data_IF_233909957789
#
_entry.id   IF_233909957789
#
_cell.length_a   1.000
_cell.length_b   1.000
_cell.length_c   1.000
_cell.angle_alpha   90.00
_cell.angle_beta   90.00
_cell.angle_gamma   90.00
#
_symmetry.space_group_name_H-M   'P 1'
#
loop_
_entity.id
_entity.type
_entity.pdbx_description
1 polymer ?
#
# COMPACT_ATOMS: atom_id res chain seq x y z
N UNK A 1 -20.06 39.28 19.71
CA UNK A 1 -19.73 39.22 18.25
C UNK A 1 -19.90 37.41 18.16
N UNK A 2 -19.74 36.95 16.96
CA UNK A 2 -19.63 35.05 16.95
C UNK A 2 -18.32 34.98 16.75
N UNK A 3 -17.43 34.17 16.90
CA UNK A 3 -16.24 33.51 15.75
C UNK A 3 -16.40 32.76 14.46
N UNK A 4 -17.82 32.58 14.38
CA UNK A 4 -18.24 32.22 12.85
C UNK A 4 -18.72 32.92 12.07
N UNK A 5 -18.69 34.68 12.76
CA UNK A 5 -19.00 35.40 11.80
C UNK A 5 -17.38 36.32 10.95
N UNK A 6 -16.33 35.78 11.93
CA UNK A 6 -15.35 36.61 11.54
C UNK A 6 -14.85 36.06 9.86
N UNK A 7 -14.54 36.60 9.29
CA UNK A 7 -13.53 36.13 7.91
C UNK A 7 -12.99 35.11 8.25
N UNK A 8 -13.03 33.82 6.87
CA UNK A 8 -12.47 32.65 7.25
C UNK A 8 -10.67 32.55 7.78
N UNK A 9 -10.04 33.96 7.13
CA UNK A 9 -8.72 33.61 7.33
C UNK A 9 -8.53 34.37 8.65
N UNK A 10 -9.15 34.84 9.17
CA UNK A 10 -8.74 35.59 10.92
C UNK A 10 -9.43 34.32 11.04
N UNK A 11 -9.80 33.36 11.54
CA UNK A 11 -10.71 32.41 12.29
C UNK A 11 -8.97 31.21 11.78
N UNK A 12 -8.54 31.19 10.75
CA UNK A 12 -7.39 30.40 10.09
C UNK A 12 -6.09 30.88 11.23
N UNK A 13 -6.08 32.14 10.90
CA UNK A 13 -4.87 32.88 12.21
C UNK A 13 -5.03 32.82 13.40
N UNK A 14 -6.00 32.73 14.10
CA UNK A 14 -6.14 32.67 15.30
C UNK A 14 -6.22 31.13 15.83
N UNK A 15 -6.64 30.33 15.15
CA UNK A 15 -6.34 28.84 14.83
C UNK A 15 -4.96 28.15 14.97
N UNK A 16 -4.43 28.88 14.23
CA UNK A 16 -2.18 28.62 13.82
C UNK A 16 -1.94 28.97 14.84
N UNK A 17 -2.07 30.14 15.67
CA UNK A 17 -1.66 30.07 17.39
C UNK A 17 -1.61 29.11 18.43
N UNK A 18 -2.95 28.03 18.38
CA UNK A 18 -2.98 27.21 18.96
C UNK A 18 -2.36 25.89 19.15
N UNK A 19 -1.90 25.42 19.92
CA UNK A 19 -1.26 24.19 20.48
C UNK A 19 -2.23 22.62 20.00
N UNK A 20 -1.82 21.57 19.30
CA UNK A 20 -2.31 21.02 19.01
C UNK A 20 -3.46 19.92 20.02
N UNK A 21 -2.58 19.75 21.37
CA UNK A 21 -4.25 20.20 22.00
C UNK A 21 -5.31 20.96 21.81
N UNK A 22 -5.32 21.63 21.70
CA UNK A 22 -6.43 22.65 21.84
C UNK A 22 -7.13 22.88 20.65
N UNK A 23 -6.22 22.72 19.53
CA UNK A 23 -6.48 22.50 17.80
C UNK A 23 -7.42 21.30 17.84
N UNK A 24 -7.46 20.14 18.40
CA UNK A 24 -7.94 18.91 19.02
C UNK A 24 -9.65 19.31 19.39
N UNK A 25 -9.33 20.37 20.09
CA UNK A 25 -10.76 20.54 21.39
C UNK A 25 -11.58 21.62 20.35
N UNK A 26 -10.88 22.46 19.76
CA UNK A 26 -11.88 23.17 18.67
C UNK A 26 -12.23 22.72 17.54
N UNK A 27 -11.81 21.56 17.38
CA UNK A 27 -12.63 20.33 16.17
C UNK A 27 -13.79 19.71 16.73
N UNK A 28 -14.25 20.06 17.74
CA UNK A 28 -15.53 19.90 18.46
C UNK A 28 -16.96 21.09 18.56
N UNK A 29 -16.22 21.97 18.07
CA UNK A 29 -17.17 23.32 18.69
C UNK A 29 -17.59 23.40 17.14
N UNK A 30 -17.37 23.72 15.92
CA UNK A 30 -18.26 23.64 14.61
C UNK A 30 -17.83 22.53 13.68
N UNK A 31 -18.77 22.32 12.63
CA UNK A 31 -18.21 21.59 11.78
C UNK A 31 -17.18 22.60 10.49
N UNK A 32 -17.35 23.96 10.62
CA UNK A 32 -16.32 24.78 9.96
C UNK A 32 -15.38 25.14 10.18
N UNK A 33 -15.13 25.32 11.84
CA UNK A 33 -13.57 24.85 13.13
C UNK A 33 -12.99 23.65 12.44
N UNK A 34 -13.51 22.46 12.61
CA UNK A 34 -13.61 20.80 12.63
C UNK A 34 -12.58 20.71 11.37
N UNK A 35 -13.22 21.99 9.77
CA UNK A 35 -12.67 21.16 8.62
C UNK A 35 -11.15 22.23 9.24
N UNK A 36 -11.23 23.43 9.12
CA UNK A 36 -10.06 24.27 9.51
C UNK A 36 -9.08 23.81 10.54
N UNK A 37 -9.06 23.34 11.72
CA UNK A 37 -8.21 22.67 12.50
C UNK A 37 -7.78 21.34 12.43
N UNK A 38 -8.41 20.71 11.71
CA UNK A 38 -8.11 19.24 11.15
C UNK A 38 -7.00 19.61 9.94
N UNK A 39 -7.15 20.53 9.36
CA UNK A 39 -6.15 20.83 7.82
C UNK A 39 -5.05 21.83 8.66
N UNK A 40 -5.23 22.03 9.31
CA UNK A 40 -3.96 22.94 10.62
C UNK A 40 -3.10 21.71 11.13
N UNK A 41 -3.95 20.65 11.84
CA UNK A 41 -3.19 19.83 12.48
C UNK A 41 -2.77 19.05 11.06
N UNK A 42 -2.89 18.75 10.12
CA UNK A 42 -2.47 18.04 9.16
C UNK A 42 -1.04 18.69 8.39
N UNK A 43 -1.15 19.96 8.47
CA UNK A 43 -0.21 20.86 8.43
C UNK A 43 1.15 20.97 9.28
N UNK A 44 0.89 21.11 10.82
CA UNK A 44 1.42 20.80 11.78
C UNK A 44 2.15 19.50 11.90
N UNK A 45 1.40 18.69 11.73
CA UNK A 45 2.24 16.92 11.74
C UNK A 45 3.03 16.70 10.73
N UNK A 46 2.74 17.55 9.41
CA UNK A 46 3.85 17.76 7.95
C UNK A 46 5.31 18.15 8.35
N UNK A 47 5.51 18.79 9.68
CA UNK A 47 6.71 19.54 9.84
C UNK A 47 7.83 18.45 9.83
N UNK A 48 7.80 17.24 10.64
CA UNK A 48 8.87 16.29 9.99
C UNK A 48 8.28 14.72 9.88
N UNK A 49 8.41 14.80 8.48
CA UNK A 49 8.62 13.29 7.91
C UNK A 49 9.70 12.71 7.76
N UNK A 50 9.38 11.80 8.89
CA UNK A 50 10.81 10.81 9.54
C UNK A 50 11.60 10.01 8.15
N UNK A 51 12.11 10.50 7.82
CA UNK A 51 13.45 9.63 6.63
C UNK A 51 13.86 8.56 7.28
N UNK A 52 13.85 7.67 5.83
CA UNK A 52 14.64 6.57 6.44
C UNK A 52 15.79 6.05 5.11
N UNK A 53 16.75 6.00 5.48
CA UNK A 53 18.44 5.29 4.50
C UNK A 53 17.76 4.15 4.23
N UNK A 54 17.77 4.19 3.41
CA UNK A 54 17.69 2.60 2.47
C UNK A 54 18.67 1.98 1.81
N UNK A 55 19.90 1.06 2.81
CA UNK A 55 20.96 0.72 2.18
C UNK A 55 20.75 -0.09 1.05
N UNK A 56 21.57 -0.24 -0.12
CA UNK A 56 21.66 -1.25 -1.07
C UNK A 56 22.42 -2.40 -0.86
N UNK A 57 22.67 -2.88 -0.25
CA UNK A 57 23.03 -4.31 0.68
C UNK A 57 21.90 -5.00 1.19
N UNK A 58 20.99 -3.96 1.19
CA UNK A 58 19.77 -5.07 2.32
C UNK A 58 18.12 -5.32 1.16
N UNK A 59 17.79 -6.58 1.22
CA UNK A 59 16.86 -6.97 0.30
C UNK A 59 15.64 -6.55 1.18
N UNK A 60 14.85 -5.99 0.19
CA UNK A 60 13.34 -5.43 0.59
C UNK A 60 12.33 -6.01 -0.23
N UNK A 61 11.04 -5.66 0.20
CA UNK A 61 9.59 -6.73 -0.33
C UNK A 61 8.89 -5.43 -1.33
N UNK A 62 8.87 -5.16 -2.50
CA UNK A 62 8.13 -4.38 -3.28
C UNK A 62 6.68 -4.97 -3.33
N UNK A 63 5.83 -4.24 -3.35
CA UNK A 63 4.13 -4.36 -3.80
C UNK A 63 4.25 -3.86 -5.60
N UNK A 64 3.63 -4.53 -6.33
CA UNK A 64 3.80 -4.24 -7.86
C UNK A 64 2.12 -4.58 -8.32
N UNK A 65 2.17 -4.87 -9.52
CA UNK A 65 0.70 -5.03 -10.09
C UNK A 65 -0.42 -5.99 -9.31
N UNK A 66 -2.04 -6.00 -9.77
CA UNK A 66 -2.71 -7.47 -9.48
C UNK A 66 -2.38 -8.43 -10.18
N UNK A 67 -2.73 -9.43 -9.84
CA UNK A 67 -2.86 -10.76 -10.67
C UNK A 67 -4.10 -11.06 -10.20
N UNK A 68 -4.40 -11.94 -11.48
CA UNK A 68 -5.68 -12.55 -10.98
C UNK A 68 -5.31 -13.91 -9.99
N UNK A 69 -6.16 -14.31 -9.10
CA UNK A 69 -6.07 -15.37 -8.12
C UNK A 69 -7.48 -16.19 -8.14
N UNK A 70 -8.48 -15.93 -8.68
CA UNK A 70 -9.51 -16.71 -8.34
C UNK A 70 -9.69 -16.49 -10.13
N UNK A 71 -11.08 -17.87 -10.66
CA UNK A 71 -11.38 -17.90 -11.69
C UNK A 71 -12.92 -18.37 -11.67
N UNK A 72 -13.51 -18.08 -12.57
CA UNK A 72 -15.39 -18.58 -12.86
C UNK A 72 -15.41 -19.72 -13.10
N UNK A 73 -16.85 -20.17 -11.83
CA UNK A 73 -17.08 -21.70 -12.47
C UNK A 73 -17.84 -21.94 -13.21
N UNK A 74 -17.68 -23.27 -13.71
CA UNK A 74 -19.04 -23.46 -14.56
C UNK A 74 -20.24 -24.00 -14.06
N UNK A 75 -21.40 -24.08 -14.30
CA UNK A 75 -22.16 -24.79 -14.34
C UNK A 75 -22.03 -26.17 -13.05
N UNK A 76 -21.34 -27.02 -13.96
CA UNK A 76 -20.82 -28.26 -13.14
C UNK A 76 -19.53 -28.15 -12.11
N UNK A 77 -19.17 -27.11 -12.56
CA UNK A 77 -18.18 -27.07 -10.83
C UNK A 77 -18.87 -27.03 -9.65
N UNK A 78 -18.18 -27.63 -8.85
CA UNK A 78 -18.47 -27.80 -6.96
C UNK A 78 -18.37 -26.17 -6.74
N UNK A 79 -19.42 -25.65 -6.72
CA UNK A 79 -19.80 -24.41 -5.66
C UNK A 79 -20.78 -23.63 -6.25
N UNK A 80 -20.61 -23.41 -8.24
CA UNK A 80 -21.37 -22.69 -8.57
C UNK A 80 -22.28 -21.61 -7.63
N UNK A 81 -22.67 -20.73 -7.94
CA UNK A 81 -22.04 -19.79 -8.85
C UNK A 81 -20.79 -19.01 -8.14
N UNK A 82 -20.18 -19.75 -7.07
CA UNK A 82 -19.20 -18.81 -5.98
C UNK A 82 -17.76 -19.25 -7.08
N UNK A 83 -16.60 -18.07 -6.72
CA UNK A 83 -15.34 -18.33 -7.65
C UNK A 83 -14.74 -19.55 -6.85
N UNK A 84 -13.51 -20.04 -7.99
CA UNK A 84 -12.53 -21.02 -7.58
C UNK A 84 -11.33 -20.17 -7.54
N UNK A 85 -10.48 -20.20 -6.46
CA UNK A 85 -9.47 -19.96 -6.39
C UNK A 85 -8.90 -20.91 -7.77
N UNK A 86 -7.38 -20.35 -8.53
CA UNK A 86 -6.95 -20.77 -9.02
C UNK A 86 -5.78 -21.92 -8.88
N UNK A 87 -5.56 -23.12 -9.80
CA UNK A 87 -4.57 -24.01 -8.57
C UNK A 87 -3.26 -23.14 -9.40
N UNK A 88 -2.86 -22.72 -9.99
CA UNK A 88 -1.51 -21.97 -10.55
C UNK A 88 -1.82 -20.81 -11.04
N UNK A 89 -0.83 -19.94 -11.12
CA UNK A 89 -0.28 -18.32 -11.31
C UNK A 89 0.89 -18.75 -12.37
N UNK A 90 0.67 -18.50 -13.75
CA UNK A 90 1.33 -18.29 -14.94
C UNK A 90 2.86 -17.37 -14.29
N UNK A 91 4.06 -17.82 -14.58
CA UNK A 91 5.09 -17.10 -14.12
C UNK A 91 5.20 -15.65 -15.08
N UNK A 92 4.44 -15.88 -16.51
CA UNK A 92 4.47 -14.44 -16.79
C UNK A 92 3.67 -13.43 -16.59
N UNK A 93 2.49 -13.94 -15.68
CA UNK A 93 1.67 -12.77 -15.37
C UNK A 93 2.10 -12.61 -14.12
N UNK A 94 3.02 -13.20 -13.27
CA UNK A 94 3.97 -12.21 -12.17
C UNK A 94 4.87 -11.20 -12.74
N UNK A 95 5.28 -12.05 -13.59
CA UNK A 95 6.74 -10.79 -14.42
C UNK A 95 5.87 -9.46 -14.83
N UNK A 96 4.82 -9.78 -15.12
CA UNK A 96 3.89 -8.73 -15.89
C UNK A 96 3.19 -7.86 -15.13
N UNK A 97 3.60 -8.31 -13.69
CA UNK A 97 3.09 -7.27 -12.39
C UNK A 97 4.11 -6.36 -11.86
N UNK A 98 5.34 -6.55 -12.64
CA UNK A 98 6.30 -5.56 -12.24
C UNK A 98 5.74 -4.20 -13.04
N UNK A 99 5.56 -2.73 -13.03
CA UNK A 99 5.23 -1.82 -13.36
C UNK A 99 6.50 -1.17 -14.09
N UNK A 100 6.37 -0.73 -15.26
CA UNK A 100 7.37 -0.22 -15.74
C UNK A 100 8.15 0.81 -15.67
N UNK A 101 7.34 1.89 -14.81
CA UNK A 101 7.81 3.18 -14.98
C UNK A 101 6.81 3.32 -13.62
N UNK A 102 7.48 4.80 -12.69
CA UNK A 102 6.96 5.51 -11.45
C UNK A 102 7.30 4.78 -10.05
N UNK A 103 6.75 4.29 -9.33
CA UNK A 103 7.75 4.16 -8.07
C UNK A 103 6.55 3.11 -7.41
N UNK A 104 7.80 2.18 -6.43
CA UNK A 104 6.75 1.22 -5.55
C UNK A 104 6.56 1.26 -4.38
N UNK A 105 5.89 0.87 -3.84
CA UNK A 105 5.67 0.51 -1.98
C UNK A 105 6.84 -0.57 -1.54
N UNK A 106 7.49 -0.23 -0.66
CA UNK A 106 8.75 -0.61 -0.30
C UNK A 106 8.77 -1.31 1.26
N UNK A 107 8.87 -2.19 1.42
CA UNK A 107 8.74 -2.96 3.06
C UNK A 107 10.28 -3.69 3.59
N UNK A 108 9.99 -3.59 4.58
CA UNK A 108 11.34 -4.04 5.37
C UNK A 108 11.02 -6.08 5.61
N UNK A 109 9.81 -6.42 5.65
CA UNK A 109 9.45 -7.82 5.80
C UNK A 109 8.51 -8.20 4.79
N UNK A 110 8.93 -9.58 4.15
CA UNK A 110 7.52 -10.23 3.22
C UNK A 110 6.40 -10.31 3.76
N UNK A 111 6.26 -10.62 5.13
CA UNK A 111 5.10 -11.01 5.68
C UNK A 111 4.62 -9.10 5.99
N UNK A 112 4.69 -7.72 5.87
CA UNK A 112 4.62 -6.60 6.29
C UNK A 112 3.80 -6.79 4.11
N UNK A 113 4.62 -6.59 3.48
CA UNK A 113 4.58 -6.75 1.95
C UNK A 113 2.92 -7.81 1.73
N UNK A 114 3.04 -8.65 2.34
CA UNK A 114 2.18 -9.91 1.74
C UNK A 114 0.89 -9.40 2.52
N UNK A 115 0.96 -8.94 3.73
CA UNK A 115 -0.25 -8.59 4.65
C UNK A 115 -0.93 -7.20 4.11
N UNK A 116 0.41 -6.12 3.54
CA UNK A 116 -0.51 -5.18 2.50
C UNK A 116 -1.23 -5.81 1.70
N UNK A 117 -0.51 -6.41 0.66
CA UNK A 117 -0.90 -7.37 -0.71
C UNK A 117 -2.28 -7.80 -0.27
N UNK A 118 -2.59 -8.57 1.01
CA UNK A 118 -3.81 -9.29 1.60
C UNK A 118 -5.04 -7.74 1.94
N UNK A 119 -4.61 -7.27 2.50
CA UNK A 119 -5.26 -5.72 2.89
C UNK A 119 -6.27 -4.70 1.50
N UNK A 120 -5.76 -4.97 0.57
CA UNK A 120 -5.44 -4.18 -0.60
C UNK A 120 -6.00 -5.02 -1.70
N UNK A 121 -6.56 -6.26 -1.61
CA UNK A 121 -7.13 -7.63 -2.05
C UNK A 121 -8.43 -6.73 -2.88
N UNK A 122 -8.63 -6.71 -3.90
CA UNK A 122 -9.67 -6.69 -5.08
C UNK A 122 -10.77 -8.15 -4.90
N UNK A 123 -11.68 -7.66 -3.35
CA UNK A 123 -12.86 -8.95 -3.55
C UNK A 123 -14.03 -8.45 -4.06
N UNK A 124 -14.65 -8.96 -4.62
CA UNK A 124 -16.00 -8.75 -5.00
C UNK A 124 -16.63 -9.86 -5.47
N UNK A 125 -17.94 -10.44 -4.99
CA UNK A 125 -19.00 -11.52 -5.28
C UNK A 125 -18.99 -11.84 -6.87
N UNK A 126 -19.50 -10.76 -7.33
CA UNK A 126 -19.37 -11.03 -9.00
C UNK A 126 -18.58 -11.18 -9.91
N UNK A 127 -17.54 -10.48 -9.36
CA UNK A 127 -15.79 -10.24 -10.10
C UNK A 127 -14.16 -11.37 -9.98
N UNK A 128 -13.59 -11.63 -10.61
CA UNK A 128 -12.43 -12.02 -10.36
C UNK A 128 -11.68 -11.65 -9.07
N UNK A 129 -11.36 -12.03 -8.29
CA UNK A 129 -10.57 -11.32 -7.72
C UNK A 129 -9.25 -11.16 -7.63
N UNK A 130 -8.40 -10.15 -7.51
CA UNK A 130 -7.02 -9.69 -7.89
C UNK A 130 -6.24 -9.20 -6.60
N UNK A 131 -5.06 -10.11 -6.80
CA UNK A 131 -3.94 -9.31 -5.43
C UNK A 131 -2.86 -8.94 -6.12
N UNK A 132 -2.02 -8.11 -5.30
CA UNK A 132 -0.98 -7.45 -5.67
C UNK A 132 0.52 -8.40 -5.30
N UNK A 133 1.09 -8.77 -6.74
CA UNK A 133 2.36 -9.40 -6.07
C UNK A 133 3.05 -8.96 -5.41
N UNK A 134 4.05 -9.91 -4.69
CA UNK A 134 5.01 -9.29 -3.68
C UNK A 134 6.11 -9.79 -4.58
N UNK A 135 7.30 -8.69 -4.52
CA UNK A 135 8.73 -9.25 -4.88
C UNK A 135 9.86 -8.95 -3.97
N UNK A 136 10.68 -9.82 -4.00
CA UNK A 136 11.62 -9.69 -3.48
C UNK A 136 12.95 -8.42 -4.72
N UNK A 137 13.30 -7.59 -4.11
CA UNK A 137 14.30 -6.57 -4.72
C UNK A 137 15.74 -5.98 -3.59
N UNK A 138 16.52 -5.80 -4.43
CA UNK A 138 17.74 -5.45 -3.39
C UNK A 138 17.76 -3.68 -4.76
N UNK A 139 17.77 -2.36 -3.93
CA UNK A 139 18.71 -1.66 -4.62
C UNK A 139 19.67 -1.34 -5.20
N UNK A 140 19.79 -0.59 -6.58
CA UNK A 140 20.90 -0.08 -7.39
C UNK A 140 21.81 0.72 -6.42
N UNK A 141 21.21 1.49 -5.88
CA UNK A 141 22.23 2.93 -4.85
C UNK A 141 21.16 2.95 -3.77
N UNK A 142 21.94 3.39 -2.52
CA UNK A 142 21.55 3.52 -1.27
C UNK A 142 20.58 5.16 -1.59
N UNK A 143 19.23 4.85 -1.33
CA UNK A 143 18.28 5.79 -1.18
C UNK A 143 17.42 6.31 -0.20
N UNK A 144 17.48 7.81 0.13
CA UNK A 144 16.98 8.22 0.91
C UNK A 144 15.27 8.67 0.88
N UNK A 145 14.44 8.09 1.54
CA UNK A 145 13.05 8.22 1.12
C UNK A 145 12.19 8.33 2.73
N UNK A 146 11.30 9.15 2.44
CA UNK A 146 10.46 9.35 3.90
C UNK A 146 9.65 8.86 3.64
N UNK A 147 9.20 7.80 5.19
CA UNK A 147 8.42 6.89 5.65
C UNK A 147 6.75 7.83 5.58
N UNK A 148 5.81 6.53 4.84
CA UNK A 148 4.48 6.57 4.59
C UNK A 148 3.87 5.77 5.41
N UNK A 149 2.97 6.47 6.16
CA UNK A 149 2.13 5.70 7.27
C UNK A 149 0.92 5.77 6.59
N UNK A 150 0.13 4.64 6.63
CA UNK A 150 -1.31 4.88 6.07
C UNK A 150 -2.55 3.85 6.62
N UNK A 151 -2.98 4.04 7.22
CA UNK A 151 -4.29 3.84 7.63
C UNK A 151 -4.91 3.01 6.64
N UNK A 152 -5.24 1.48 6.59
CA UNK A 152 -5.80 1.00 5.49
C UNK A 152 -6.67 0.10 6.19
N UNK A 153 -7.71 -0.03 5.52
CA UNK A 153 -8.88 -0.58 6.12
C UNK A 153 -9.33 -1.67 5.04
N UNK A 154 -9.04 -3.42 5.76
CA UNK A 154 -8.59 -4.96 4.50
C UNK A 154 -10.29 -4.83 4.33
N UNK A 155 -10.03 -5.37 2.95
CA UNK A 155 -11.08 -5.77 2.21
C UNK A 155 -12.33 -6.60 2.83
N UNK A 156 -12.12 -7.64 3.79
CA UNK A 156 -12.92 -8.27 4.54
C UNK A 156 -13.70 -7.49 5.36
N UNK A 157 -13.69 -6.46 5.49
CA UNK A 157 -14.59 -5.40 7.06
C UNK A 157 -15.18 -4.42 5.67
N UNK A 158 -14.48 -4.41 4.37
CA UNK A 158 -15.75 -3.57 3.23
C UNK A 158 -16.78 -4.72 2.79
N UNK A 159 -16.02 -5.86 2.88
CA UNK A 159 -17.17 -7.10 2.44
C UNK A 159 -18.78 -7.25 3.58
N UNK A 160 -18.04 -7.70 4.58
CA UNK A 160 -18.67 -8.09 5.43
C UNK A 160 -19.48 -7.10 6.63
N UNK A 161 -19.23 -5.68 6.37
CA UNK A 161 -19.60 -4.41 6.81
C UNK A 161 -19.20 -4.52 8.12
N UNK A 162 -18.30 -5.24 8.70
CA UNK A 162 -17.59 -5.32 9.87
C UNK A 162 -17.05 -3.51 10.43
N UNK A 163 -17.29 -3.25 11.70
CA UNK A 163 -16.67 -1.64 11.82
C UNK A 163 -15.44 -1.75 11.80
N UNK A 164 -15.08 -0.73 10.81
CA UNK A 164 -13.83 -0.22 10.49
C UNK A 164 -12.68 -0.72 11.34
N UNK A 165 -12.03 -1.87 11.38
CA UNK A 165 -10.65 -2.06 12.13
C UNK A 165 -9.70 -0.97 11.06
N UNK A 166 -9.40 -0.11 11.74
CA UNK A 166 -8.34 0.03 10.42
C UNK A 166 -7.02 -0.11 10.87
N UNK A 167 -6.07 -0.38 9.81
CA UNK A 167 -4.84 -1.31 10.08
C UNK A 167 -3.63 -0.27 9.73
N UNK A 168 -2.61 0.16 10.72
CA UNK A 168 -1.45 1.07 10.32
C UNK A 168 -0.62 0.23 9.36
N UNK A 169 0.00 0.48 8.58
CA UNK A 169 0.97 -0.13 7.90
C UNK A 169 1.75 1.31 7.30
N UNK A 170 3.22 0.77 7.37
CA UNK A 170 4.67 1.53 7.36
C UNK A 170 5.09 1.54 5.91
N UNK A 171 5.54 1.85 4.59
CA UNK A 171 6.39 1.80 3.81
C UNK A 171 7.21 2.70 3.64
N UNK A 172 8.10 2.65 2.57
CA UNK A 172 8.83 3.86 1.93
C UNK A 172 8.33 3.65 0.30
N UNK A 173 8.63 4.42 -0.54
CA UNK A 173 8.30 4.60 -2.18
C UNK A 173 9.86 4.64 -2.59
N UNK A 174 10.13 3.84 -3.54
CA UNK A 174 11.15 3.98 -4.38
C UNK A 174 11.04 3.90 -5.61
N UNK A 175 11.50 4.06 -6.44
CA UNK A 175 11.45 4.41 -8.42
C UNK A 175 11.42 2.50 -8.80
N UNK A 176 11.29 2.61 -9.89
CA UNK A 176 10.82 1.63 -9.85
C UNK A 176 12.34 1.28 -10.67
N UNK A 177 12.81 1.84 -11.55
CA UNK A 177 14.70 1.86 -12.01
C UNK A 177 15.70 1.52 -10.99
N UNK A 178 15.78 2.11 -9.75
CA UNK A 178 16.35 1.76 -8.78
C UNK A 178 16.42 0.56 -8.14
N UNK A 179 15.00 -0.28 -8.30
CA UNK A 179 14.88 -1.51 -8.31
C UNK A 179 15.48 -3.28 -8.87
N UNK A 180 16.09 -3.70 -8.37
CA UNK A 180 16.10 -5.53 -8.90
C UNK A 180 15.52 -5.79 -8.45
N UNK A 181 14.99 -7.06 -9.23
CA UNK A 181 13.84 -7.69 -8.81
C UNK A 181 14.58 -9.45 -9.29
N UNK A 182 14.49 -9.76 -7.40
CA UNK A 182 14.95 -11.36 -7.45
C UNK A 182 13.93 -12.40 -7.42
N UNK A 183 12.90 -12.26 -6.65
CA UNK A 183 11.80 -13.15 -6.82
C UNK A 183 10.56 -12.73 -7.23
N UNK A 184 9.52 -13.22 -7.03
CA UNK A 184 8.20 -12.90 -7.64
C UNK A 184 6.85 -13.79 -6.93
N UNK A 185 6.39 -13.05 -6.06
CA UNK A 185 5.55 -14.12 -5.44
C UNK A 185 4.12 -13.63 -5.35
N UNK A 186 2.57 -14.13 -5.42
CA UNK A 186 1.44 -14.19 -5.56
C UNK A 186 1.09 -14.52 -4.25
N UNK A 187 0.25 -13.96 -3.26
CA UNK A 187 -0.51 -15.21 -2.29
C UNK A 187 0.30 -16.29 -1.26
N UNK A 188 -0.12 -17.69 -1.61
CA UNK A 188 0.28 -18.47 -1.14
C UNK A 188 0.86 -19.78 -2.03
N UNK A 189 1.12 -19.13 -3.13
CA UNK A 189 1.58 -19.83 -4.89
C UNK A 189 2.82 -19.21 -4.19
N UNK A 190 4.14 -20.50 -5.19
CA UNK A 190 5.13 -20.17 -4.77
C UNK A 190 5.71 -19.37 -5.69
N UNK A 191 6.84 -18.94 -5.12
CA UNK A 191 7.72 -17.85 -5.42
C UNK A 191 8.64 -18.65 -6.88
N UNK A 192 8.32 -17.59 -7.37
CA UNK A 192 9.04 -17.15 -8.81
C UNK A 192 10.41 -16.55 -9.11
N UNK A 193 11.56 -17.01 -9.69
CA UNK A 193 13.17 -16.23 -9.96
C UNK A 193 12.42 -15.96 -10.89
N UNK A 194 13.39 -14.12 -10.87
CA UNK A 194 13.02 -13.18 -11.90
C UNK A 194 14.93 -13.05 -12.25
N UNK A 195 15.67 -13.70 -11.77
CA UNK A 195 17.14 -13.32 -12.09
C UNK A 195 17.14 -14.34 -13.71
N UNK A 196 17.04 -13.86 -14.77
CA UNK A 196 17.52 -14.83 -15.75
C UNK A 196 18.72 -15.97 -15.65
N UNK A 197 18.42 -16.86 -15.91
CA UNK A 197 19.43 -17.85 -16.17
C UNK A 197 20.40 -17.65 -17.06
N UNK A 198 20.63 -16.67 -17.18
CA UNK A 198 21.97 -16.45 -18.21
C UNK A 198 23.32 -16.76 -17.91
N UNK A 199 23.34 -17.77 -16.97
CA UNK A 199 24.74 -18.07 -16.73
C UNK A 199 25.05 -19.29 -18.16
N UNK A 200 25.38 -19.07 -19.06
CA UNK A 200 25.82 -19.60 -19.66
C UNK A 200 27.04 -21.05 -19.31
N UNK A 201 26.30 -22.01 -19.44
CA UNK A 201 26.85 -23.62 -19.04
C UNK A 201 28.20 -23.32 -19.97
N UNK A 202 29.07 -22.93 -19.86
CA UNK A 202 30.29 -22.99 -20.37
C UNK A 202 31.12 -23.67 -19.77
N UNK A 203 30.78 -24.85 -19.68
CA UNK A 203 31.42 -26.24 -18.96
C UNK A 203 32.33 -26.73 -20.27
N UNK A 204 33.79 -26.10 -20.26
CA UNK A 204 35.02 -26.69 -21.43
C UNK A 204 35.03 -28.42 -20.68
#
# INVERSE_FOLDING_TARGET
MSFTKLPVELQALILSNLDSSDLQKTAQVSKITRHQSKELLSTLHAGHQEVKTLPDTSHYYAVGGKVLVSQPTNIWDKGFPYQKERKSIPENEIKNAIPKQGTMKLFRTQKEAQEYARCTLEQSHATIDRMAAVFQVQLKETTVSPIVKEEITPALHRIYRMGPSKKPIEYVQADVKNLEFVSGQVSDYPAISLQNKNEACYLM
#
